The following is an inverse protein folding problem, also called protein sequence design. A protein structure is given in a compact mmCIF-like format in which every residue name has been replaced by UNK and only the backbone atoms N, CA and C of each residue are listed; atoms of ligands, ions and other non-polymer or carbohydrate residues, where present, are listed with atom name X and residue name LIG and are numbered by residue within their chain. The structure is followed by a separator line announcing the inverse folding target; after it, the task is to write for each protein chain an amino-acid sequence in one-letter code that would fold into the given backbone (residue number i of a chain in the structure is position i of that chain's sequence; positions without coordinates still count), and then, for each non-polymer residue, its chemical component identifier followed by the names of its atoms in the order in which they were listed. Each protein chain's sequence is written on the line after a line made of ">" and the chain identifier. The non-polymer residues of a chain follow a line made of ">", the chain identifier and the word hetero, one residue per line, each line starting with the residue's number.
data_IF_643849438170
#
_entry.id   IF_643849438170
#
_cell.length_a   1.000
_cell.length_b   1.000
_cell.length_c   1.000
_cell.angle_alpha   90.00
_cell.angle_beta   90.00
_cell.angle_gamma   90.00
#
_symmetry.space_group_name_H-M   'P 1'
#
loop_
_entity.id
_entity.type
_entity.pdbx_description
1 polymer ?
#
# COMPACT_ATOMS: atom_id res chain seq x y z
N UNK A 1 27.11 -25.68 -22.14
CA UNK A 1 25.19 -25.41 -22.69
C UNK A 1 24.60 -25.18 -21.34
N UNK A 2 24.78 -26.28 -20.21
CA UNK A 2 23.79 -25.95 -18.96
C UNK A 2 23.93 -24.58 -18.86
N UNK A 3 25.39 -23.94 -18.76
CA UNK A 3 25.56 -22.55 -17.76
C UNK A 3 24.99 -22.20 -18.28
N UNK A 4 24.99 -21.87 -19.94
CA UNK A 4 24.72 -20.97 -21.14
C UNK A 4 22.87 -20.28 -20.57
N UNK A 5 22.35 -21.67 -21.11
CA UNK A 5 20.83 -21.81 -20.91
C UNK A 5 20.62 -21.48 -19.85
N UNK A 6 21.46 -21.53 -18.38
CA UNK A 6 20.50 -21.03 -17.22
C UNK A 6 21.21 -19.25 -16.98
N UNK A 7 22.60 -18.80 -17.43
CA UNK A 7 22.34 -17.96 -17.73
C UNK A 7 20.96 -17.04 -18.76
N UNK A 8 20.90 -16.96 -19.95
CA UNK A 8 20.05 -16.54 -20.89
C UNK A 8 18.20 -17.13 -20.06
N UNK A 9 18.26 -17.98 -19.02
CA UNK A 9 17.09 -18.22 -18.60
C UNK A 9 16.71 -16.96 -17.15
N UNK A 10 18.15 -16.49 -16.36
CA UNK A 10 17.86 -15.70 -15.59
C UNK A 10 18.17 -14.32 -16.28
N UNK A 11 18.48 -14.32 -17.48
CA UNK A 11 18.19 -12.48 -17.96
C UNK A 11 16.88 -12.69 -18.29
N UNK A 12 16.20 -13.60 -18.91
CA UNK A 12 14.56 -13.64 -19.43
C UNK A 12 13.99 -13.72 -18.46
N UNK A 13 14.56 -14.07 -17.17
CA UNK A 13 13.50 -13.96 -16.32
C UNK A 13 13.55 -12.84 -15.29
N UNK A 14 14.89 -11.90 -15.06
CA UNK A 14 14.79 -10.36 -14.75
C UNK A 14 14.34 -9.50 -15.93
N UNK A 15 14.64 -9.70 -17.35
CA UNK A 15 13.64 -8.68 -18.31
C UNK A 15 12.76 -8.55 -18.40
N UNK A 16 12.29 -10.15 -18.62
CA UNK A 16 10.98 -10.47 -19.15
C UNK A 16 10.32 -10.50 -20.24
N UNK A 17 11.44 -10.71 -21.71
CA UNK A 17 10.93 -10.63 -22.71
C UNK A 17 10.12 -11.32 -23.42
N UNK A 18 8.73 -11.71 -22.60
CA UNK A 18 8.29 -12.53 -23.16
C UNK A 18 6.59 -12.17 -23.52
N UNK A 19 6.28 -10.84 -23.86
CA UNK A 19 5.18 -10.18 -23.62
C UNK A 19 4.37 -10.87 -24.81
N UNK A 20 3.35 -11.22 -25.21
CA UNK A 20 2.51 -11.71 -25.77
C UNK A 20 1.59 -10.20 -26.53
N UNK A 21 1.26 -10.43 -27.39
CA UNK A 21 0.76 -9.22 -28.36
C UNK A 21 -0.68 -8.71 -27.83
N UNK A 22 -1.35 -9.57 -27.14
CA UNK A 22 -2.41 -9.54 -26.02
C UNK A 22 -2.47 -8.88 -25.02
N UNK A 23 -1.24 -9.21 -24.18
CA UNK A 23 -0.83 -8.28 -22.64
C UNK A 23 -0.69 -7.52 -23.33
N UNK A 24 0.65 -6.52 -24.48
CA UNK A 24 0.89 -5.41 -24.95
C UNK A 24 -0.36 -4.70 -25.19
N UNK A 25 -1.49 -5.23 -25.96
CA UNK A 25 -2.80 -4.40 -25.67
C UNK A 25 -3.36 -4.61 -24.50
N UNK A 26 -3.57 -5.17 -23.73
CA UNK A 26 -4.20 -4.91 -22.54
C UNK A 26 -3.67 -3.53 -21.80
N UNK A 27 -2.27 -3.95 -21.65
CA UNK A 27 -1.16 -2.68 -21.03
C UNK A 27 -1.75 -1.35 -22.16
N UNK A 28 -1.48 -1.15 -23.09
CA UNK A 28 -2.24 -0.01 -23.82
C UNK A 28 -3.16 0.44 -23.66
N UNK A 29 -3.85 -0.05 -23.34
CA UNK A 29 -5.65 0.31 -23.31
C UNK A 29 -5.41 0.64 -21.83
N UNK A 30 -5.24 -0.03 -20.97
CA UNK A 30 -4.62 0.62 -19.82
C UNK A 30 -4.36 1.60 -19.14
N UNK A 31 -3.38 2.21 -20.10
CA UNK A 31 -2.88 3.50 -19.55
C UNK A 31 -3.50 4.84 -20.12
N UNK A 32 -4.60 4.40 -21.45
CA UNK A 32 -5.43 5.38 -21.50
C UNK A 32 -5.84 6.13 -20.63
N UNK A 33 -6.42 5.13 -19.10
CA UNK A 33 -7.62 5.64 -18.26
C UNK A 33 -6.58 6.24 -16.99
N UNK A 34 -4.77 5.96 -17.23
CA UNK A 34 -4.21 5.62 -16.29
C UNK A 34 -4.53 7.48 -15.31
N UNK A 35 -4.57 8.04 -16.14
CA UNK A 35 -4.50 9.59 -15.28
C UNK A 35 -6.18 9.61 -14.23
N UNK A 36 -7.10 9.21 -15.28
CA UNK A 36 -8.55 9.49 -13.86
C UNK A 36 -8.10 8.68 -13.33
N UNK A 37 -7.69 7.45 -13.21
CA UNK A 37 -7.64 6.07 -12.43
C UNK A 37 -6.61 7.19 -11.25
N UNK A 38 -5.55 7.34 -11.38
CA UNK A 38 -4.72 8.31 -10.44
C UNK A 38 -5.07 9.39 -9.83
N UNK A 39 -5.77 10.02 -10.16
CA UNK A 39 -6.87 10.81 -9.90
C UNK A 39 -7.62 10.87 -8.60
N UNK A 40 -8.48 9.34 -9.02
CA UNK A 40 -9.22 8.99 -8.07
C UNK A 40 -8.57 7.80 -6.61
N UNK A 41 -7.51 7.88 -7.02
CA UNK A 41 -6.31 7.14 -6.11
C UNK A 41 -5.72 8.44 -4.99
N UNK A 42 -5.70 8.92 -5.58
CA UNK A 42 -4.90 10.19 -4.48
C UNK A 42 -5.99 11.10 -3.98
N UNK A 43 -7.33 11.20 -4.63
CA UNK A 43 -8.19 11.75 -3.70
C UNK A 43 -8.68 10.83 -2.16
N UNK A 44 -8.91 9.83 -2.90
CA UNK A 44 -9.20 8.58 -1.98
C UNK A 44 -8.33 8.35 -0.82
N UNK A 45 -7.32 8.69 -1.23
CA UNK A 45 -6.06 8.67 -0.20
C UNK A 45 -6.03 9.67 0.07
N UNK A 46 -5.89 11.18 -0.12
CA UNK A 46 -5.76 12.38 0.97
C UNK A 46 -6.84 12.02 2.25
N UNK A 47 -7.73 11.46 1.55
CA UNK A 47 -9.24 12.00 2.89
C UNK A 47 -8.97 10.70 3.49
N UNK A 48 -8.81 9.48 3.26
CA UNK A 48 -8.14 8.51 4.08
C UNK A 48 -7.15 8.59 5.40
N UNK A 49 -5.66 9.26 4.96
CA UNK A 49 -4.84 9.52 5.51
C UNK A 49 -5.52 11.14 6.28
N UNK A 50 -5.89 11.96 5.92
CA UNK A 50 -6.60 13.20 7.32
C UNK A 50 -7.37 12.69 8.17
N UNK A 51 -8.15 11.69 7.87
CA UNK A 51 -9.39 10.79 8.73
C UNK A 51 -8.46 10.14 9.93
N UNK A 52 -7.31 9.39 9.31
CA UNK A 52 -6.68 8.12 9.73
C UNK A 52 -5.97 9.20 11.24
N UNK A 53 -5.15 9.91 10.67
CA UNK A 53 -4.36 11.08 11.76
C UNK A 53 -5.02 11.68 12.84
N UNK A 54 -6.28 11.59 12.57
CA UNK A 54 -7.21 11.85 13.85
C UNK A 54 -8.24 10.60 14.62
N UNK A 55 -7.53 9.28 14.36
CA UNK A 55 -8.36 7.97 15.05
C UNK A 55 -7.36 8.11 15.84
N UNK A 56 -7.88 7.87 17.38
CA UNK A 56 -7.17 7.42 18.34
C UNK A 56 -6.58 5.94 18.56
N UNK A 57 -7.46 5.14 17.34
CA UNK A 57 -6.05 3.67 17.95
C UNK A 57 -4.50 4.00 17.27
N UNK A 58 -4.29 5.00 16.14
CA UNK A 58 -2.97 4.97 15.18
C UNK A 58 -2.18 6.31 15.87
N UNK A 59 -1.07 5.96 15.97
CA UNK A 59 0.13 6.26 16.74
C UNK A 59 0.24 7.41 15.61
N UNK A 60 0.67 7.15 14.40
CA UNK A 60 1.37 8.34 13.08
C UNK A 60 0.72 7.69 11.81
N UNK A 61 0.16 8.47 10.91
CA UNK A 61 0.13 8.31 9.70
C UNK A 61 1.41 8.89 8.47
N UNK A 62 1.46 8.05 7.61
CA UNK A 62 2.86 8.75 6.77
C UNK A 62 2.43 8.71 5.02
N UNK A 63 1.54 10.00 4.83
CA UNK A 63 1.22 10.50 3.89
C UNK A 63 2.04 11.24 2.87
N UNK A 64 2.61 11.94 1.86
CA UNK A 64 3.64 12.99 1.25
C UNK A 64 2.99 14.26 1.46
N UNK A 65 1.51 14.48 1.04
CA UNK A 65 0.39 15.56 1.71
C UNK A 65 0.38 16.17 2.94
N UNK A 66 0.49 15.13 3.75
CA UNK A 66 -0.02 15.41 5.36
C UNK A 66 0.84 16.39 5.72
N UNK A 67 1.00 17.40 6.26
CA UNK A 67 1.95 18.61 6.96
C UNK A 67 2.06 18.02 7.91
N UNK A 68 2.37 16.87 8.32
CA UNK A 68 3.03 15.95 9.66
C UNK A 68 3.74 15.15 8.63
N UNK A 69 3.92 15.02 7.42
CA UNK A 69 4.65 14.24 6.92
C UNK A 69 6.21 14.65 6.81
N UNK A 70 7.21 14.04 7.54
CA UNK A 70 8.59 14.73 7.86
C UNK A 70 9.66 15.53 6.19
N UNK A 71 8.72 15.32 5.32
CA UNK A 71 9.32 15.45 3.92
C UNK A 71 8.39 16.34 3.42
N UNK A 72 7.21 16.82 3.85
CA UNK A 72 6.26 17.62 3.23
C UNK A 72 6.72 18.96 2.37
N UNK A 73 7.67 19.29 2.66
CA UNK A 73 8.08 20.78 2.06
C UNK A 73 8.60 20.24 0.72
N UNK A 74 9.56 18.65 0.43
CA UNK A 74 10.03 18.16 -0.64
C UNK A 74 8.90 17.84 -1.15
N UNK A 75 7.55 16.92 -1.05
CA UNK A 75 6.48 16.44 -1.33
C UNK A 75 5.90 17.90 -2.14
N UNK A 76 5.36 18.64 -1.63
CA UNK A 76 4.61 19.90 -2.05
C UNK A 76 6.02 20.20 -3.51
N UNK A 77 7.20 20.42 -2.96
CA UNK A 77 7.64 20.72 -4.50
C UNK A 77 7.72 20.04 -5.53
N UNK A 78 7.78 18.93 -5.44
CA UNK A 78 7.99 18.03 -5.82
C UNK A 78 7.01 16.68 -6.99
N UNK A 79 5.79 16.60 -6.18
CA UNK A 79 4.41 16.15 -6.77
C UNK A 79 3.27 16.92 -6.95
N UNK A 80 2.58 16.22 -7.53
CA UNK A 80 1.33 17.23 -7.76
C UNK A 80 0.14 16.69 -6.90
N UNK A 81 0.39 15.35 -6.51
CA UNK A 81 -0.53 14.50 -5.58
C UNK A 81 0.22 13.87 -4.42
N UNK A 82 -0.33 13.09 -3.35
CA UNK A 82 0.66 12.23 -2.62
C UNK A 82 0.52 10.86 -3.23
N UNK A 83 0.00 10.42 -4.59
CA UNK A 83 -0.54 8.51 -4.50
C UNK A 83 -1.05 8.29 -4.24
N UNK A 84 -1.17 6.96 -4.50
CA UNK A 84 -2.54 6.12 -3.78
C UNK A 84 -1.85 5.42 -2.69
N UNK A 85 -0.83 5.29 -2.09
CA UNK A 85 -0.04 4.82 -0.72
C UNK A 85 -0.18 5.48 0.44
N UNK A 86 -1.18 4.81 0.82
CA UNK A 86 -1.11 5.57 2.87
C UNK A 86 -0.37 4.67 3.67
N UNK A 87 0.49 4.76 4.74
CA UNK A 87 0.88 3.99 5.54
C UNK A 87 0.54 4.70 7.05
N UNK A 88 0.35 3.89 7.93
CA UNK A 88 -0.12 4.40 9.46
C UNK A 88 0.60 2.93 10.20
N UNK A 89 0.66 3.57 11.54
CA UNK A 89 0.66 2.53 12.64
C UNK A 89 0.21 2.39 14.01
N UNK A 90 -0.59 1.42 13.78
CA UNK A 90 -1.63 0.62 15.02
C UNK A 90 -0.83 0.80 16.26
N UNK A 91 -1.80 1.54 17.54
CA UNK A 91 -1.24 1.37 18.69
C UNK A 91 -1.70 -0.25 19.09
N UNK A 92 -0.68 -0.83 19.92
CA UNK A 92 -1.07 -2.04 20.80
C UNK A 92 0.01 -3.16 20.03
N UNK A 93 1.05 -2.98 18.54
CA UNK A 93 1.86 -3.48 17.66
C UNK A 93 0.99 -4.45 16.86
N UNK A 94 2.02 -6.12 16.97
CA UNK A 94 1.82 -7.14 16.30
C UNK A 94 0.28 -7.53 16.44
N UNK A 95 -0.23 -7.47 17.73
CA UNK A 95 -1.59 -8.01 17.90
C UNK A 95 -3.01 -7.17 17.43
N UNK A 96 -2.65 -5.78 16.85
CA UNK A 96 -3.59 -5.14 16.77
C UNK A 96 -3.55 -5.11 15.28
N UNK A 97 -2.28 -5.62 14.73
CA UNK A 97 -2.19 -5.71 12.92
C UNK A 97 -2.77 -6.59 12.98
N UNK A 98 -2.63 -7.24 13.55
CA UNK A 98 -3.29 -8.61 12.78
C UNK A 98 -4.97 -8.84 13.35
N UNK A 99 -5.40 -8.25 13.86
CA UNK A 99 -6.92 -8.56 14.60
C UNK A 99 -7.65 -7.41 13.45
N UNK A 100 -6.93 -6.23 13.23
CA UNK A 100 -7.18 -5.30 12.55
C UNK A 100 -7.53 -5.64 11.09
N UNK A 101 -6.48 -6.48 10.37
CA UNK A 101 -6.24 -7.14 8.66
C UNK A 101 -7.43 -8.09 9.07
N UNK A 102 -7.81 -8.92 9.89
CA UNK A 102 -8.83 -9.91 9.83
C UNK A 102 -10.37 -9.30 10.04
N UNK A 103 -10.75 -7.85 10.27
CA UNK A 103 -12.19 -7.61 10.53
C UNK A 103 -12.06 -6.81 9.29
N UNK A 104 -11.01 -6.67 8.42
CA UNK A 104 -11.23 -6.04 7.16
C UNK A 104 -12.28 -6.37 6.67
N UNK A 105 -13.45 -6.16 5.83
CA UNK A 105 -14.39 -6.64 4.84
C UNK A 105 -14.36 -6.30 3.67
N UNK A 106 -14.32 -4.87 2.92
CA UNK A 106 -13.92 -4.31 1.81
C UNK A 106 -12.60 -4.76 0.96
N UNK A 107 -11.21 -4.33 2.18
CA UNK A 107 -10.23 -4.21 1.46
C UNK A 107 -9.54 -5.78 1.21
N UNK A 108 -9.10 -6.19 0.36
CA UNK A 108 -8.37 -7.31 -0.18
C UNK A 108 -6.74 -7.30 0.85
N UNK A 109 -6.56 -8.24 1.49
CA UNK A 109 -5.54 -8.79 1.87
C UNK A 109 -4.15 -9.61 1.30
N UNK A 110 -3.46 -8.79 0.82
CA UNK A 110 -2.15 -8.79 -0.63
C UNK A 110 -1.16 -7.95 -0.05
N UNK A 111 -0.08 -8.88 -0.64
CA UNK A 111 1.50 -7.71 -0.26
C UNK A 111 1.20 -7.05 -1.57
N UNK A 112 0.70 -7.41 -2.94
CA UNK A 112 0.58 -6.48 -3.75
C UNK A 112 0.16 -4.85 -3.10
N UNK A 113 0.47 -4.02 -4.72
CA UNK A 113 -0.86 -2.52 -4.78
C UNK A 113 -0.81 -2.18 -5.84
N UNK A 114 -1.15 -0.95 -5.99
CA UNK A 114 -1.68 -0.70 -7.37
C UNK A 114 -2.81 -1.37 -8.15
N UNK A 115 -3.40 -1.65 -7.12
CA UNK A 115 -4.67 -2.55 -8.29
C UNK A 115 -5.96 -1.70 -7.81
N UNK A 116 -7.03 -1.56 -8.75
CA UNK A 116 -8.29 -0.53 -8.79
C UNK A 116 -8.90 -0.79 -7.74
N UNK A 117 -8.92 -2.00 -6.92
CA UNK A 117 -9.44 -2.03 -5.85
C UNK A 117 -8.23 -1.51 -4.29
N UNK A 118 -9.01 -1.26 -3.07
CA UNK A 118 -8.26 -1.08 -1.89
C UNK A 118 -7.68 -2.41 -1.33
N UNK A 119 -6.28 -2.57 -1.24
CA UNK A 119 -5.74 -3.27 -0.53
C UNK A 119 -4.73 -2.99 0.72
N UNK A 120 -5.17 -3.90 1.66
CA UNK A 120 -4.21 -3.73 2.77
C UNK A 120 -2.66 -5.03 3.08
N UNK A 121 -1.79 -4.33 3.54
CA UNK A 121 -1.04 -5.81 4.48
C UNK A 121 -0.41 -4.95 5.53
N UNK A 122 -0.61 -5.86 6.70
CA UNK A 122 0.30 -6.13 7.62
C UNK A 122 2.12 -6.23 7.42
N UNK A 123 2.81 -5.63 7.19
CA UNK A 123 4.78 -6.53 6.58
C UNK A 123 4.88 -7.63 7.56
N UNK A 124 4.96 -6.80 9.17
CA UNK A 124 5.49 -7.52 10.36
C UNK A 124 5.04 -9.09 10.31
N UNK A 125 3.50 -9.56 9.96
CA UNK A 125 3.00 -10.66 9.95
C UNK A 125 2.81 -11.52 9.01
N UNK A 126 2.95 -10.36 7.64
CA UNK A 126 3.10 -11.15 6.23
C UNK A 126 5.00 -11.69 5.30
N UNK A 127 4.72 -10.31 4.80
CA UNK A 127 6.03 -10.00 4.15
C UNK A 127 7.72 -10.10 4.46
N UNK A 128 7.38 -9.63 5.69
CA UNK A 128 8.89 -9.52 6.48
C UNK A 128 8.70 -10.54 7.81
N UNK A 129 7.99 -10.86 7.86
CA UNK A 129 7.58 -12.31 9.33
C UNK A 129 8.90 -12.94 9.55
N UNK A 130 9.52 -13.36 8.64
CA UNK A 130 10.81 -13.73 8.90
C UNK A 130 12.32 -13.11 9.09
N UNK A 131 12.13 -11.73 9.50
CA UNK A 131 12.91 -10.84 10.27
C UNK A 131 12.86 -10.78 11.32
N UNK A 132 14.13 -10.18 11.66
CA UNK A 132 14.21 -10.48 13.74
C UNK A 132 13.64 -8.98 13.66
N UNK A 133 12.98 -8.40 15.10
CA UNK A 133 12.59 -6.70 15.21
C UNK A 133 13.51 -5.99 14.74
N UNK A 134 14.85 -6.38 14.89
CA UNK A 134 15.90 -5.81 14.75
C UNK A 134 16.11 -5.00 13.17
N UNK A 135 16.10 -6.41 13.00
CA UNK A 135 15.92 -6.11 10.86
C UNK A 135 14.91 -5.29 10.42
N UNK A 136 13.74 -5.50 10.95
CA UNK A 136 12.07 -4.70 10.16
C UNK A 136 12.56 -3.46 10.53
N UNK A 137 12.91 -2.91 11.66
CA UNK A 137 13.18 -1.60 12.29
C UNK A 137 14.14 -1.01 11.37
N UNK A 138 15.05 -1.56 11.19
CA UNK A 138 16.50 -0.70 10.34
C UNK A 138 15.95 -0.60 9.24
N UNK A 139 14.41 -1.57 8.76
CA UNK A 139 13.95 -1.07 7.02
C UNK A 139 12.62 -0.38 7.53
N UNK A 140 12.88 0.29 8.49
CA UNK A 140 11.19 1.53 9.15
C UNK A 140 10.21 0.70 9.22
N UNK A 141 10.08 -0.71 9.06
CA UNK A 141 8.70 -1.37 9.34
C UNK A 141 8.99 -1.98 11.14
N UNK A 142 7.71 -1.17 11.69
CA UNK A 142 7.33 -1.24 13.14
C UNK A 142 6.50 -2.49 13.14
N UNK A 143 5.91 -3.02 14.08
CA UNK A 143 4.74 -4.37 14.85
C UNK A 143 3.37 -4.11 14.11
N UNK A 144 3.31 -2.39 14.50
CA UNK A 144 1.66 -2.27 14.02
C UNK A 144 2.07 -1.58 12.41
N UNK A 145 2.85 -1.40 12.18
CA UNK A 145 2.56 -0.62 10.46
C UNK A 145 1.29 -1.73 9.36
N UNK A 146 0.75 -0.53 8.98
CA UNK A 146 -0.04 -1.08 7.81
C UNK A 146 0.45 -0.09 6.84
N UNK A 147 0.06 -0.74 5.70
CA UNK A 147 0.49 -0.43 4.16
C UNK A 147 -0.87 -0.59 3.78
N UNK A 148 -1.78 0.65 2.92
CA UNK A 148 -2.87 0.55 2.20
C UNK A 148 -2.74 1.39 1.08
N UNK A 149 -2.67 0.49 -0.02
CA UNK A 149 -2.80 0.54 -1.49
C UNK A 149 -4.02 1.16 -1.57
N UNK A 150 -4.32 2.45 -1.69
CA UNK A 150 -6.20 2.98 -1.91
C UNK A 150 -6.96 2.79 -3.26
N UNK A 151 -7.66 2.43 -3.28
CA UNK A 151 -8.75 1.80 -4.66
C UNK A 151 -9.74 3.27 -4.77
N UNK A 152 -10.30 2.39 -6.41
CA UNK A 152 -11.43 3.35 -6.66
C UNK A 152 -12.03 3.52 -6.29
N UNK A 153 -12.91 2.69 -5.21
CA UNK A 153 -14.00 2.50 -4.53
C UNK A 153 -14.63 4.00 -3.86
N UNK A 154 -16.01 3.68 -3.69
CA UNK A 154 -16.31 4.80 -2.69
C UNK A 154 -15.38 5.32 -1.97
N UNK A 155 -15.20 6.40 -1.43
CA UNK A 155 -14.45 6.84 -0.41
C UNK A 155 -15.24 6.86 1.22
N UNK A 156 -16.34 6.91 1.12
CA UNK A 156 -17.16 6.18 2.42
C UNK A 156 -16.76 4.76 2.89
N UNK A 157 -17.08 3.93 1.49
CA UNK A 157 -16.78 2.40 2.06
C UNK A 157 -15.54 2.06 2.04
N UNK A 158 -14.54 2.74 1.65
CA UNK A 158 -13.13 2.48 2.17
C UNK A 158 -12.90 2.82 3.84
N UNK A 159 -13.73 4.40 4.07
CA UNK A 159 -13.35 4.17 5.28
C UNK A 159 -14.41 3.64 6.26
N UNK A 160 -15.80 3.65 5.71
CA UNK A 160 -16.65 2.87 6.90
C UNK A 160 -15.92 1.60 6.85
N UNK A 161 -14.45 0.48 6.35
CA UNK A 161 -14.35 -0.66 6.48
C UNK A 161 -13.39 -0.59 7.32
N UNK A 162 -12.36 0.79 7.03
CA UNK A 162 -11.22 0.82 8.02
C UNK A 162 -11.75 1.03 9.20
N UNK A 163 -12.54 2.04 9.70
CA UNK A 163 -12.84 3.06 11.22
C UNK A 163 -13.54 1.13 11.75
N UNK A 164 -14.42 0.84 10.89
CA UNK A 164 -15.47 -0.38 11.87
C UNK A 164 -14.18 -1.50 12.32
N UNK A 165 -13.08 -1.71 11.73
CA UNK A 165 -11.84 -2.04 11.76
C UNK A 165 -11.26 -1.87 13.14
N UNK A 166 -10.99 -0.90 13.04
CA UNK A 166 -10.21 -0.08 14.13
C UNK A 166 -11.03 0.05 15.57
N UNK A 167 -11.71 0.19 15.10
CA UNK A 167 -12.82 0.57 16.79
C UNK A 167 -13.29 -0.54 17.58
N UNK A 168 -13.10 -2.02 16.66
CA UNK A 168 -12.82 -3.27 17.31
C UNK A 168 -11.67 -3.64 17.91
N UNK A 169 -10.59 -2.73 17.99
CA UNK A 169 -9.35 -2.86 18.62
C UNK A 169 -9.20 -2.30 19.67
N UNK A 170 -10.38 -1.58 20.35
CA UNK A 170 -10.53 -1.07 21.35
C UNK A 170 -10.61 -1.49 23.07
#
# INVERSE_FOLDING_TARGET
>A
KKELVREVYLFCRQTGPSMSPFNAWILSKSLETLDVRMQRHCENAEILAAKLEQHPAINWVKYPTLPSHPHYAIAKKQMCRGGGIVVFELKGGLDAGIQFMNHLQLLTLTSNLGDTRSIASHPASTTHSKLTEEERMSVGISKGLIRVSVGLEHIDDILGDIVQSLDKLA
#
